data_IF_466638791383
#
_entry.id   IF_466638791383
#
_cell.length_a   1.000
_cell.length_b   1.000
_cell.length_c   1.000
_cell.angle_alpha   90.00
_cell.angle_beta   90.00
_cell.angle_gamma   90.00
#
_symmetry.space_group_name_H-M   'P 1'
#
loop_
_entity.id
_entity.type
_entity.pdbx_description
1 polymer ?
#
# COMPACT_ATOMS: atom_id res chain seq x y z
N UNK A 1 -23.29 -4.54 -14.60
CA UNK A 1 -22.66 -4.19 -14.51
C UNK A 1 -22.52 -3.38 -13.34
N UNK A 2 -23.67 -2.52 -13.65
CA UNK A 2 -23.96 -1.40 -12.27
C UNK A 2 -23.84 -1.80 -11.08
N UNK A 3 -25.10 -3.37 -11.08
CA UNK A 3 -24.71 -3.80 -9.61
C UNK A 3 -23.85 -4.04 -8.80
N UNK A 4 -22.86 -4.56 -9.71
CA UNK A 4 -21.44 -5.28 -9.50
C UNK A 4 -20.47 -4.03 -8.46
N UNK A 5 -20.43 -2.82 -9.51
CA UNK A 5 -19.60 -1.42 -9.07
C UNK A 5 -20.59 -0.95 -7.60
N UNK A 6 -21.47 -0.90 -7.42
CA UNK A 6 -22.67 -0.80 -6.30
C UNK A 6 -22.49 -1.42 -5.28
N UNK A 7 -22.11 -2.82 -5.21
CA UNK A 7 -21.31 -3.76 -4.34
C UNK A 7 -20.25 -3.61 -3.75
N UNK A 8 -19.70 -3.18 -4.97
CA UNK A 8 -17.70 -3.23 -4.69
C UNK A 8 -17.54 -1.63 -4.01
N UNK A 9 -18.18 -0.71 -4.35
CA UNK A 9 -18.19 0.66 -3.31
C UNK A 9 -18.99 0.09 -1.63
N UNK A 10 -19.71 -0.41 -1.67
CA UNK A 10 -20.44 -0.63 0.20
C UNK A 10 -19.30 -1.84 0.33
N UNK A 11 -18.93 -3.12 0.19
CA UNK A 11 -18.07 -3.76 0.72
C UNK A 11 -16.59 -3.70 0.78
N UNK A 12 -16.31 -2.84 -0.18
CA UNK A 12 -14.76 -2.15 -0.87
C UNK A 12 -14.05 -1.60 0.61
N UNK A 13 -14.62 -0.96 1.36
CA UNK A 13 -13.81 -0.48 2.39
C UNK A 13 -13.68 -1.88 3.49
N UNK A 14 -14.67 -2.19 3.85
CA UNK A 14 -14.78 -3.40 4.82
C UNK A 14 -13.43 -4.67 4.30
N UNK A 15 -12.87 -4.88 2.77
CA UNK A 15 -12.18 -5.58 2.59
C UNK A 15 -10.82 -4.97 2.60
N UNK A 16 -10.55 -3.40 1.98
CA UNK A 16 -9.81 -2.90 2.36
C UNK A 16 -9.12 -2.63 3.86
N UNK A 17 -10.24 -2.75 4.53
CA UNK A 17 -9.72 -2.55 5.92
C UNK A 17 -9.27 -4.09 6.76
N UNK A 18 -9.98 -5.41 6.25
CA UNK A 18 -9.68 -6.46 6.48
C UNK A 18 -7.80 -7.17 6.04
N UNK A 19 -7.92 -6.60 4.52
CA UNK A 19 -6.45 -6.59 4.31
C UNK A 19 -5.59 -5.39 4.76
N UNK A 20 -5.61 -4.76 5.42
CA UNK A 20 -4.78 -3.71 6.25
C UNK A 20 -4.57 -4.70 7.25
N UNK A 21 -5.44 -5.01 8.18
CA UNK A 21 -5.35 -5.44 9.44
C UNK A 21 -4.72 -6.68 9.18
N UNK A 22 -4.83 -7.43 8.05
CA UNK A 22 -3.67 -8.70 8.00
C UNK A 22 -2.38 -8.52 7.73
N UNK A 23 -2.07 -7.62 6.75
CA UNK A 23 -0.68 -6.96 7.17
C UNK A 23 -0.09 -6.64 8.32
N UNK A 24 -0.97 -6.22 8.96
CA UNK A 24 -0.58 -5.69 10.32
C UNK A 24 -0.24 -6.70 11.55
N UNK A 25 -0.88 -7.92 11.24
CA UNK A 25 -1.43 -8.37 12.27
C UNK A 25 0.07 -9.97 11.66
N UNK A 26 0.35 -10.09 10.45
CA UNK A 26 1.68 -10.97 10.42
C UNK A 26 2.55 -10.52 10.61
N UNK A 27 3.03 -9.34 10.61
CA UNK A 27 3.84 -8.70 10.92
C UNK A 27 4.11 -8.67 12.69
N UNK A 28 2.90 -8.43 13.39
CA UNK A 28 3.02 -8.31 15.13
C UNK A 28 3.29 -9.92 15.50
N UNK A 29 2.61 -10.74 14.93
CA UNK A 29 2.75 -12.28 14.67
C UNK A 29 4.04 -12.17 14.79
N UNK A 30 4.80 -12.41 13.61
CA UNK A 30 6.30 -12.53 13.77
C UNK A 30 6.86 -11.90 14.84
N UNK A 31 7.04 -10.57 15.21
CA UNK A 31 7.36 -10.19 16.17
C UNK A 31 7.37 -10.32 17.31
N UNK A 32 6.09 -11.04 18.05
CA UNK A 32 5.80 -11.61 19.14
C UNK A 32 6.38 -12.64 19.56
N UNK A 33 6.25 -13.65 17.99
CA UNK A 33 6.89 -15.25 17.98
C UNK A 33 8.90 -15.35 17.93
N UNK A 34 8.97 -13.84 17.36
CA UNK A 34 10.47 -14.14 17.73
C UNK A 34 11.39 -14.27 18.83
N UNK A 35 12.27 -15.25 18.78
CA UNK A 35 13.23 -15.57 20.20
C UNK A 35 14.19 -14.53 20.22
N UNK A 36 14.84 -13.87 19.13
CA UNK A 36 15.65 -12.85 19.21
C UNK A 36 14.67 -11.06 18.87
N UNK A 37 15.39 -10.44 19.85
CA UNK A 37 14.91 -8.70 19.42
C UNK A 37 15.04 -8.37 17.71
N UNK A 38 13.66 -8.29 17.24
CA UNK A 38 13.17 -7.98 15.88
C UNK A 38 14.43 -6.16 15.97
N UNK A 39 15.01 -6.27 14.78
CA UNK A 39 15.57 -4.51 14.52
C UNK A 39 14.47 -4.01 14.21
N UNK A 40 14.86 -2.39 14.60
CA UNK A 40 14.25 -1.57 13.92
C UNK A 40 14.14 -1.60 12.32
N UNK A 41 14.94 -1.26 11.83
CA UNK A 41 15.05 -1.63 10.34
C UNK A 41 13.80 -2.49 9.65
N UNK A 42 13.40 -3.92 10.32
CA UNK A 42 12.19 -4.38 9.73
C UNK A 42 11.20 -4.08 10.37
N UNK A 43 11.25 -2.97 10.47
CA UNK A 43 9.47 -2.18 10.66
C UNK A 43 9.34 -1.28 9.49
N UNK A 44 10.33 -0.77 9.12
CA UNK A 44 10.59 0.08 8.08
C UNK A 44 9.55 -0.22 6.66
N UNK A 45 10.09 -1.06 6.22
CA UNK A 45 9.15 -1.50 4.68
C UNK A 45 7.64 -1.48 4.92
N UNK A 46 7.18 -2.15 6.56
CA UNK A 46 5.79 -2.49 6.42
C UNK A 46 5.54 -0.49 6.68
N UNK A 47 6.17 0.09 7.52
CA UNK A 47 5.50 1.94 7.57
C UNK A 47 5.46 2.27 6.28
N UNK A 48 6.47 2.07 5.73
CA UNK A 48 6.66 2.98 4.22
C UNK A 48 5.41 2.25 3.43
N UNK A 49 5.02 0.81 3.46
CA UNK A 49 4.13 0.51 2.78
C UNK A 49 2.54 0.90 3.15
N UNK A 50 2.29 1.27 4.45
CA UNK A 50 1.20 1.95 4.60
C UNK A 50 1.22 3.43 4.85
N UNK A 51 2.50 4.14 4.64
CA UNK A 51 2.14 5.62 4.08
C UNK A 51 2.19 5.52 2.55
N UNK A 52 2.16 4.86 1.66
CA UNK A 52 2.16 4.55 0.65
C UNK A 52 0.57 4.33 0.21
N UNK A 53 -0.44 3.23 0.96
CA UNK A 53 -1.35 3.13 0.44
C UNK A 53 -2.38 4.73 1.23
N UNK A 54 -1.77 5.05 1.93
CA UNK A 54 -2.54 6.25 2.59
C UNK A 54 -2.58 7.77 1.01
N UNK A 55 -1.36 7.76 1.01
CA UNK A 55 -0.76 8.20 -0.55
C UNK A 55 -1.47 8.38 -1.76
N UNK A 56 -1.74 6.82 -1.92
CA UNK A 56 -3.00 6.61 -3.01
C UNK A 56 -4.38 7.06 -2.57
N UNK A 57 -4.62 7.00 -1.32
CA UNK A 57 -6.32 7.39 -0.86
C UNK A 57 -6.17 8.64 -0.61
N UNK A 58 -5.03 9.52 -1.00
CA UNK A 58 -5.15 11.15 -1.35
C UNK A 58 -5.16 11.12 -2.40
N UNK A 59 -5.10 10.62 -3.28
CA UNK A 59 -5.54 10.91 -5.23
C UNK A 59 -6.65 10.70 -5.42
N UNK A 60 -7.56 11.69 -5.85
CA UNK A 60 -9.10 11.72 -6.52
C UNK A 60 -8.68 11.71 -8.13
N UNK A 61 -9.52 10.59 -8.64
CA UNK A 61 -9.53 10.24 -10.05
C UNK A 61 -9.89 11.16 -10.70
N UNK A 62 -10.82 11.87 -10.38
CA UNK A 62 -11.32 13.57 -11.24
C UNK A 62 -9.64 14.46 -11.47
N UNK A 63 -8.93 14.25 -10.32
CA UNK A 63 -7.63 15.12 -10.56
C UNK A 63 -6.64 14.51 -11.73
N UNK A 64 -7.07 13.22 -12.25
CA UNK A 64 -6.12 12.41 -13.35
C UNK A 64 -6.97 12.59 -14.87
N UNK A 65 -7.79 12.76 -14.29
CA UNK A 65 -8.54 12.80 -16.24
C UNK A 65 -8.72 14.40 -16.40
N UNK A 66 -8.54 14.93 -16.85
CA UNK A 66 -8.61 16.26 -17.37
C UNK A 66 -9.93 15.88 -18.30
N UNK A 67 -10.76 17.34 -17.67
CA UNK A 67 -12.01 17.19 -18.38
C UNK A 67 -11.97 17.07 -19.98
N UNK A 68 -12.65 16.91 -20.94
CA UNK A 68 -12.82 17.56 -22.53
C UNK A 68 -12.91 19.18 -22.43
N UNK A 69 -13.90 19.32 -21.74
CA UNK A 69 -14.17 21.06 -21.34
C UNK A 69 -12.89 22.11 -20.98
N UNK A 70 -11.86 21.28 -20.82
CA UNK A 70 -10.56 21.86 -20.03
C UNK A 70 -9.65 22.57 -21.35
N UNK A 71 -10.10 21.71 -22.41
CA UNK A 71 -9.00 22.41 -23.54
C UNK A 71 -9.18 23.43 -24.53
N UNK A 72 -9.95 24.32 -23.80
CA UNK A 72 -10.68 25.83 -24.36
C UNK A 72 -10.06 26.98 -23.31
N UNK A 73 -9.09 26.32 -22.26
CA UNK A 73 -8.60 27.70 -21.22
C UNK A 73 -8.44 27.66 -20.22
N UNK A 74 -7.30 27.29 -19.56
CA UNK A 74 -7.27 27.10 -18.62
C UNK A 74 -6.42 25.74 -17.60
N UNK A 75 -5.33 25.33 -18.14
CA UNK A 75 -4.97 23.91 -17.98
C UNK A 75 -5.10 24.17 -15.84
N UNK A 76 -5.48 23.32 -15.30
CA UNK A 76 -5.82 23.12 -14.18
C UNK A 76 -4.49 22.75 -13.42
N UNK A 77 -3.98 23.78 -12.57
CA UNK A 77 -2.33 23.18 -12.00
C UNK A 77 -2.62 22.22 -11.05
N UNK A 78 -3.34 21.32 -10.79
CA UNK A 78 -3.93 19.73 -10.07
C UNK A 78 -3.28 19.26 -10.98
N UNK A 79 -3.73 18.79 -12.18
CA UNK A 79 -3.30 17.21 -12.72
C UNK A 79 -1.81 17.12 -12.45
N UNK A 80 -1.22 17.93 -13.04
CA UNK A 80 0.39 17.40 -13.01
C UNK A 80 0.68 17.18 -11.44
N UNK A 81 0.43 17.64 -10.45
CA UNK A 81 0.65 17.72 -9.22
C UNK A 81 -0.08 16.58 -8.15
N UNK A 82 -1.11 16.09 -9.08
CA UNK A 82 -1.97 14.76 -8.49
C UNK A 82 -1.16 13.49 -9.69
N UNK A 83 -0.56 13.49 -10.88
CA UNK A 83 -0.03 12.82 -11.76
C UNK A 83 1.83 12.14 -10.89
N UNK A 84 1.89 13.87 -10.12
CA UNK A 84 3.41 13.66 -9.62
C UNK A 84 3.01 12.86 -7.97
N UNK A 85 2.27 12.98 -7.59
CA UNK A 85 1.84 12.78 -5.94
C UNK A 85 1.65 10.80 -6.56
N UNK A 86 1.27 10.71 -7.45
CA UNK A 86 0.69 9.29 -7.68
C UNK A 86 1.96 8.68 -8.01
N UNK A 87 3.08 9.06 -8.86
CA UNK A 87 3.71 8.46 -9.55
C UNK A 87 4.70 8.58 -8.11
N UNK A 88 5.46 9.22 -6.73
CA UNK A 88 6.09 9.42 -5.69
C UNK A 88 5.30 8.23 -4.97
N UNK A 89 4.19 8.06 -4.92
CA UNK A 89 3.03 7.10 -4.58
C UNK A 89 3.74 5.32 -4.66
N UNK A 90 4.26 5.50 -6.01
CA UNK A 90 4.41 4.06 -6.92
C UNK A 90 6.04 3.78 -6.27
N UNK A 91 6.72 4.97 -6.62
CA UNK A 91 7.93 4.80 -6.59
C UNK A 91 8.28 3.99 -4.96
N UNK A 92 7.56 4.96 -3.43
CA UNK A 92 7.64 4.66 -2.17
C UNK A 92 7.15 3.07 -1.91
N UNK A 93 6.14 2.68 -3.00
CA UNK A 93 5.50 1.08 -2.80
C UNK A 93 6.76 0.23 -3.33
N UNK A 94 7.00 0.64 -4.75
CA UNK A 94 8.23 -0.53 -5.13
C UNK A 94 9.45 -0.50 -4.31
N UNK A 95 10.03 0.39 -3.61
CA UNK A 95 10.84 0.57 -3.15
C UNK A 95 11.08 -0.25 -1.18
N UNK A 96 9.75 0.44 -0.59
CA UNK A 96 9.43 -0.61 0.47
C UNK A 96 9.22 -1.81 0.21
N UNK A 97 8.64 -2.39 -0.96
CA UNK A 97 8.45 -3.97 -1.32
C UNK A 97 9.94 -4.68 -1.50
N UNK A 98 10.81 -4.12 -2.52
CA UNK A 98 11.93 -4.45 -2.50
C UNK A 98 12.74 -4.31 -1.41
N UNK A 99 12.86 -3.15 -0.08
CA UNK A 99 13.54 -3.09 0.89
C UNK A 99 13.18 -4.16 1.83
N UNK A 100 11.76 -4.60 1.79
CA UNK A 100 11.30 -6.12 2.58
C UNK A 100 11.64 -7.17 1.87
N UNK A 101 11.79 -7.46 0.54
CA UNK A 101 12.24 -8.83 0.10
C UNK A 101 13.76 -8.67 0.40
N UNK A 102 14.41 -7.52 0.27
CA UNK A 102 15.99 -7.59 0.55
C UNK A 102 15.96 -8.04 2.10
N UNK A 103 15.58 -7.51 3.24
CA UNK A 103 15.60 -8.04 4.68
C UNK A 103 14.95 -9.50 4.69
N UNK A 104 13.94 -9.97 4.21
CA UNK A 104 14.23 -11.70 4.21
C UNK A 104 15.08 -12.26 3.43
N UNK A 105 16.04 -11.83 2.05
CA UNK A 105 17.11 -12.20 2.03
C UNK A 105 18.17 -12.30 2.87
N UNK A 106 18.28 -11.58 3.49
CA UNK A 106 18.86 -11.27 4.85
C UNK A 106 19.35 -11.97 6.17
N UNK A 107 17.47 -12.58 6.00
CA UNK A 107 17.15 -13.32 7.37
C UNK A 107 17.55 -14.48 7.22
N UNK A 108 17.32 -14.87 5.24
CA UNK A 108 17.53 -16.35 5.12
C UNK A 108 19.32 -17.12 4.79
N UNK A 109 19.86 -16.02 5.04
CA UNK A 109 21.41 -16.06 4.43
C UNK A 109 22.20 -16.03 6.19
N UNK A 110 21.33 -15.63 7.32
CA UNK A 110 22.35 -15.23 8.45
C UNK A 110 21.45 -16.41 9.51
N UNK A 111 22.63 -16.93 10.10
CA UNK A 111 21.54 -17.62 11.16
C UNK A 111 22.00 -17.51 12.68
N UNK A 112 22.36 -15.64 12.40
CA UNK A 112 22.36 -14.92 13.66
C UNK A 112 21.44 -13.51 13.61
N UNK A 113 20.58 -13.92 13.10
CA UNK A 113 19.30 -12.96 13.09
C UNK A 113 17.81 -13.60 12.97
N UNK A 114 16.91 -12.60 13.46
CA UNK A 114 15.28 -13.12 13.50
C UNK A 114 15.30 -14.19 12.26
N UNK A 115 14.03 -15.03 12.59
CA UNK A 115 13.99 -16.60 11.82
C UNK A 115 13.85 -16.00 10.32
N UNK A 116 13.80 -16.62 9.37
CA UNK A 116 13.15 -16.75 8.21
C UNK A 116 11.65 -16.28 8.16
N UNK A 117 10.85 -16.84 8.94
CA UNK A 117 9.24 -16.11 9.69
C UNK A 117 9.10 -14.62 9.65
N UNK A 118 10.07 -14.00 10.30
CA UNK A 118 10.29 -12.33 10.27
C UNK A 118 10.31 -11.73 8.81
N UNK A 119 11.02 -12.19 7.98
CA UNK A 119 11.26 -11.98 6.93
C UNK A 119 10.14 -11.84 6.03
N UNK A 120 9.61 -13.33 6.10
CA UNK A 120 7.96 -13.91 5.22
C UNK A 120 7.08 -12.58 5.68
N UNK A 121 7.23 -12.80 6.91
CA UNK A 121 5.78 -11.27 7.40
C UNK A 121 5.94 -10.44 7.12
N UNK A 122 7.35 -9.72 6.87
CA UNK A 122 7.58 -8.46 6.33
C UNK A 122 6.92 -8.34 5.03
N UNK A 123 7.39 -9.02 4.25
CA UNK A 123 6.80 -9.50 2.84
C UNK A 123 5.49 -9.49 2.88
N UNK A 124 5.01 -10.25 3.34
CA UNK A 124 3.10 -10.22 3.36
C UNK A 124 2.77 -8.99 3.90
N UNK A 125 3.42 -8.45 4.57
CA UNK A 125 3.14 -7.52 5.37
C UNK A 125 2.34 -6.28 4.06
N UNK A 126 3.48 -5.91 3.89
CA UNK A 126 3.80 -4.97 2.79
C UNK A 126 2.97 -5.40 1.37
N UNK A 127 2.86 -6.57 1.14
CA UNK A 127 2.04 -6.90 -0.19
C UNK A 127 0.21 -7.05 0.41
N UNK A 128 -0.39 -7.02 1.71
CA UNK A 128 -1.45 -6.85 2.23
C UNK A 128 -1.86 -5.93 2.11
N UNK A 129 -0.72 -4.20 2.57
CA UNK A 129 -0.95 -3.20 2.71
C UNK A 129 -1.40 -2.35 1.36
N UNK A 130 -0.53 -2.95 0.65
CA UNK A 130 -0.53 -2.12 -0.76
C UNK A 130 -1.92 -2.31 -1.18
N UNK A 131 -2.25 -3.83 -1.42
CA UNK A 131 -3.51 -4.17 -1.81
C UNK A 131 -4.64 -3.82 -1.10
N UNK A 132 -4.74 -3.86 -0.19
CA UNK A 132 -5.49 -3.07 0.72
C UNK A 132 -5.69 -1.12 0.44
N UNK A 133 -4.62 -0.65 0.70
CA UNK A 133 -4.26 1.02 -0.59
C UNK A 133 -5.25 0.61 -1.64
N UNK A 134 -5.07 -0.19 -2.69
CA UNK A 134 -5.83 0.38 -4.11
C UNK A 134 -6.99 -0.74 -4.54
N UNK A 135 -7.30 -1.15 -3.01
CA UNK A 135 -8.48 -1.64 -2.75
C UNK A 135 -9.83 -0.68 -2.42
N UNK A 136 -8.94 -0.08 -1.33
CA UNK A 136 -9.33 1.31 -1.07
C UNK A 136 -9.87 2.40 -1.80
N UNK A 137 -9.07 2.95 -2.72
CA UNK A 137 -8.61 3.54 -3.71
C UNK A 137 -9.96 3.12 -4.96
N UNK A 138 -9.66 1.66 -5.29
CA UNK A 138 -10.85 1.62 -6.83
C UNK A 138 -12.06 1.77 -5.91
N UNK A 139 -12.54 1.42 -4.77
CA UNK A 139 -14.07 1.50 -4.23
C UNK A 139 -14.69 2.41 -4.26
N UNK A 140 -13.67 3.58 -3.51
CA UNK A 140 -13.99 4.78 -3.24
C UNK A 140 -14.48 5.57 -4.72
N UNK A 141 -14.04 5.47 -5.85
CA UNK A 141 -14.74 5.84 -6.89
C UNK A 141 -15.64 5.46 -7.71
N UNK A 142 -16.60 4.34 -7.39
CA UNK A 142 -17.36 4.12 -7.92
C UNK A 142 -18.71 5.09 -7.76
N UNK A 143 -18.34 6.22 -7.02
CA UNK A 143 -20.00 6.96 -6.34
C UNK A 143 -20.23 8.29 -6.72
N UNK A 144 -19.40 8.44 -7.78
CA UNK A 144 -19.50 9.88 -8.58
C UNK A 144 -19.87 9.88 -10.22
#
# INVERSE_FOLDING_TARGET
MENLAMLWGIIGPGVAGALFGAGWWFWVDAVVCSAVKVSFIHYLPGIFASVSALMFNCVSKEDLGGDYYSAYGGGDDNEWRAKLWLFIAYVVSFVCLAASVGLLVQDALTDKGPSVWTGVAGVLQCVFVLISGLTYWTCHSSDD
#
